data_IF_739778035925
#
_entry.id   IF_739778035925
#
_cell.length_a   1.000
_cell.length_b   1.000
_cell.length_c   1.000
_cell.angle_alpha   90.00
_cell.angle_beta   90.00
_cell.angle_gamma   90.00
#
_symmetry.space_group_name_H-M   'P 1'
#
loop_
_entity.id
_entity.type
_entity.pdbx_description
1 polymer ?
#
# COMPACT_ATOMS: atom_id res chain seq x y z
N UNK A 1 -7.21 -23.70 15.87
CA UNK A 1 -6.68 -22.45 16.61
C UNK A 1 -7.36 -21.13 16.10
N UNK A 2 -7.52 -20.68 14.65
CA UNK A 2 -8.02 -19.91 14.42
C UNK A 2 -9.84 -19.85 14.43
N UNK A 3 -10.25 -20.88 14.57
CA UNK A 3 -11.79 -20.76 14.56
C UNK A 3 -12.27 -20.73 16.33
N UNK A 4 -11.13 -21.26 17.10
CA UNK A 4 -11.59 -20.83 18.78
C UNK A 4 -11.38 -19.30 18.95
N UNK A 5 -10.41 -18.93 18.70
CA UNK A 5 -10.17 -17.68 18.39
C UNK A 5 -11.18 -16.50 17.55
N UNK A 6 -11.82 -16.89 16.61
CA UNK A 6 -13.06 -16.32 16.23
C UNK A 6 -14.21 -16.76 17.13
N UNK A 7 -14.31 -18.01 17.90
CA UNK A 7 -15.69 -17.94 18.85
C UNK A 7 -15.39 -17.28 19.71
N UNK A 8 -14.49 -16.72 20.47
CA UNK A 8 -13.88 -16.20 21.52
C UNK A 8 -14.36 -14.27 21.22
N UNK A 9 -13.80 -13.96 19.93
CA UNK A 9 -14.18 -12.73 19.34
C UNK A 9 -15.19 -12.90 18.96
N UNK A 10 -16.86 -13.49 19.22
CA UNK A 10 -17.92 -13.65 19.44
C UNK A 10 -18.72 -13.83 17.90
N UNK A 11 -17.27 -13.99 16.75
CA UNK A 11 -17.87 -14.63 15.31
C UNK A 11 -18.39 -16.07 15.68
N UNK A 12 -19.94 -16.38 15.35
CA UNK A 12 -20.39 -17.24 15.41
C UNK A 12 -19.70 -18.76 14.17
N UNK A 13 -18.68 -19.46 14.62
CA UNK A 13 -18.05 -20.53 13.85
C UNK A 13 -18.38 -21.97 14.51
N UNK A 14 -18.65 -22.77 13.78
CA UNK A 14 -18.47 -24.22 14.58
C UNK A 14 -17.22 -24.56 15.70
N UNK A 15 -17.91 -25.64 16.91
CA UNK A 15 -17.46 -25.62 17.96
C UNK A 15 -15.65 -25.82 17.26
N UNK A 16 -14.42 -25.19 18.21
CA UNK A 16 -13.49 -25.97 17.59
C UNK A 16 -12.85 -27.32 18.19
N UNK A 17 -13.17 -27.87 17.08
CA UNK A 17 -12.65 -29.42 17.19
C UNK A 17 -12.93 -30.27 15.55
N UNK A 18 -11.53 -30.73 15.79
CA UNK A 18 -11.12 -31.79 14.31
C UNK A 18 -11.98 -33.16 14.77
N UNK A 19 -12.81 -33.43 13.39
CA UNK A 19 -13.64 -34.55 13.72
C UNK A 19 -13.07 -35.53 12.61
N UNK A 20 -13.82 -36.46 12.38
CA UNK A 20 -13.55 -37.57 11.39
C UNK A 20 -13.24 -37.41 10.34
N UNK A 21 -13.68 -36.02 9.51
CA UNK A 21 -14.17 -35.80 8.23
C UNK A 21 -12.71 -34.86 8.27
N UNK A 22 -12.30 -34.57 9.11
CA UNK A 22 -10.48 -33.50 8.94
C UNK A 22 -9.56 -34.84 9.37
N UNK A 23 -9.81 -35.45 9.81
CA UNK A 23 -9.19 -37.01 10.20
C UNK A 23 -8.86 -37.91 8.85
N UNK A 24 -9.49 -37.90 8.03
CA UNK A 24 -9.67 -39.13 6.96
C UNK A 24 -8.08 -39.30 6.35
N UNK A 25 -7.43 -38.38 5.80
CA UNK A 25 -6.11 -38.44 6.19
C UNK A 25 -5.00 -39.44 7.20
N UNK A 26 -5.15 -38.91 8.07
CA UNK A 26 -4.95 -39.71 9.36
C UNK A 26 -5.45 -41.76 9.47
N UNK A 27 -6.73 -41.40 8.77
CA UNK A 27 -7.41 -42.93 9.12
C UNK A 27 -7.36 -43.43 7.93
N UNK A 28 -7.09 -43.39 6.41
CA UNK A 28 -6.69 -44.00 5.51
C UNK A 28 -5.11 -43.91 4.98
N UNK A 29 -4.13 -43.07 6.06
CA UNK A 29 -2.52 -43.81 6.15
C UNK A 29 -2.49 -45.19 6.33
N UNK A 30 -1.89 -46.04 4.99
CA UNK A 30 -1.51 -47.16 5.40
C UNK A 30 0.02 -47.20 6.29
N UNK A 31 0.84 -46.41 6.42
CA UNK A 31 1.97 -46.05 7.17
C UNK A 31 1.94 -46.06 8.37
N UNK A 32 2.12 -47.60 9.11
CA UNK A 32 2.00 -47.51 10.23
C UNK A 32 2.93 -45.88 11.40
N UNK A 33 4.05 -46.13 10.70
CA UNK A 33 5.12 -45.05 11.36
C UNK A 33 4.46 -43.63 11.52
N UNK A 34 4.45 -43.07 10.43
CA UNK A 34 3.60 -41.93 10.06
C UNK A 34 2.26 -41.72 11.27
N UNK A 35 1.80 -42.85 11.24
CA UNK A 35 -0.02 -42.73 12.52
C UNK A 35 0.73 -42.63 13.57
N UNK A 36 2.00 -43.45 14.08
CA UNK A 36 2.33 -43.45 15.41
C UNK A 36 2.84 -42.13 15.36
N UNK A 37 3.85 -41.55 14.93
CA UNK A 37 4.60 -40.33 14.66
C UNK A 37 3.36 -39.13 15.26
N UNK A 38 1.78 -39.07 14.62
CA UNK A 38 0.73 -38.33 14.29
C UNK A 38 -0.12 -38.68 16.06
N UNK A 39 0.01 -39.36 16.10
CA UNK A 39 -0.49 -40.27 17.60
C UNK A 39 0.20 -39.94 18.78
N UNK A 40 1.10 -39.83 18.54
CA UNK A 40 2.47 -39.68 20.11
C UNK A 40 2.43 -37.92 19.65
N UNK A 41 2.25 -37.12 18.56
CA UNK A 41 2.06 -35.87 18.40
C UNK A 41 0.94 -35.29 19.21
N UNK A 42 -0.43 -35.91 19.04
CA UNK A 42 -1.47 -35.60 19.51
C UNK A 42 -1.77 -35.92 21.26
N UNK A 43 -1.20 -37.16 21.70
CA UNK A 43 -0.65 -37.51 23.12
C UNK A 43 0.07 -36.63 23.59
N UNK A 44 1.42 -36.08 22.94
CA UNK A 44 2.06 -35.30 23.52
C UNK A 44 1.34 -33.64 24.05
N UNK A 45 0.29 -33.14 23.11
CA UNK A 45 -0.85 -32.13 22.80
C UNK A 45 -1.42 -31.97 24.11
N UNK A 46 -2.37 -33.86 24.51
CA UNK A 46 -3.06 -33.61 25.47
C UNK A 46 -2.65 -33.70 27.01
N UNK A 47 -1.46 -34.63 26.96
CA UNK A 47 -0.66 -34.70 28.15
C UNK A 47 0.11 -33.32 28.68
N UNK A 48 0.09 -32.31 28.00
CA UNK A 48 0.26 -30.82 27.90
C UNK A 48 -1.09 -29.97 28.26
N UNK A 49 -2.00 -30.74 28.21
CA UNK A 49 -3.73 -30.31 28.62
C UNK A 49 -4.13 -28.80 27.56
N UNK A 50 -3.85 -29.13 26.07
CA UNK A 50 -3.64 -28.30 25.34
C UNK A 50 -5.21 -28.93 24.29
N UNK A 51 -5.30 -30.31 24.28
CA UNK A 51 -6.39 -30.82 23.82
C UNK A 51 -6.84 -31.94 24.41
N UNK A 52 -8.15 -32.63 24.18
CA UNK A 52 -8.82 -33.76 24.68
C UNK A 52 -9.20 -34.66 23.33
N UNK A 53 -8.43 -35.54 23.40
CA UNK A 53 -8.46 -36.81 22.85
C UNK A 53 -9.89 -37.63 22.86
N UNK A 54 -10.41 -38.21 21.66
CA UNK A 54 -11.76 -38.97 21.93
C UNK A 54 -11.51 -40.09 20.59
N UNK A 55 -11.42 -41.28 21.61
CA UNK A 55 -11.01 -42.72 20.81
C UNK A 55 -12.19 -43.69 20.37
N UNK A 56 -11.75 -44.25 19.42
CA UNK A 56 -13.40 -45.52 18.92
C UNK A 56 -13.44 -46.10 20.34
N UNK A 57 -14.64 -46.09 20.62
CA UNK A 57 -15.36 -47.03 21.62
C UNK A 57 -15.02 -48.98 21.83
N UNK A 58 -14.39 -48.78 22.89
CA UNK A 58 -13.59 -50.31 23.43
C UNK A 58 -12.50 -50.23 23.24
N UNK A 59 -11.51 -49.49 22.54
CA UNK A 59 -9.85 -49.20 22.85
C UNK A 59 -9.35 -47.59 23.40
N UNK A 60 -9.01 -48.04 24.95
CA UNK A 60 -9.54 -46.87 25.75
C UNK A 60 -8.06 -46.34 25.31
N UNK A 61 -6.71 -47.16 25.04
CA UNK A 61 -5.35 -46.75 24.72
C UNK A 61 -5.21 -46.93 23.43
N UNK A 62 -5.66 -48.12 22.66
CA UNK A 62 -5.04 -48.48 21.47
C UNK A 62 -5.82 -48.27 20.64
N UNK A 63 -7.18 -47.04 20.50
CA UNK A 63 -8.34 -47.05 19.50
C UNK A 63 -7.76 -45.97 18.66
N UNK A 64 -8.28 -45.93 17.37
CA UNK A 64 -8.11 -44.85 16.87
C UNK A 64 -8.50 -43.42 17.17
N UNK A 65 -8.05 -42.42 17.01
CA UNK A 65 -9.00 -41.21 16.78
C UNK A 65 -9.86 -40.36 16.67
N UNK A 66 -11.09 -40.61 16.86
CA UNK A 66 -12.39 -39.89 16.57
C UNK A 66 -12.64 -38.73 16.48
N UNK A 67 -11.71 -37.79 17.07
CA UNK A 67 -11.85 -36.21 17.76
C UNK A 67 -10.97 -35.74 18.11
N UNK A 68 -10.63 -35.07 18.49
CA UNK A 68 -9.76 -33.67 18.92
C UNK A 68 -10.70 -32.25 19.28
N UNK A 69 -10.69 -32.22 20.34
CA UNK A 69 -11.11 -31.32 21.09
C UNK A 69 -10.14 -30.23 22.00
N UNK A 70 -10.98 -28.72 21.51
CA UNK A 70 -9.66 -28.02 22.51
C UNK A 70 -10.36 -27.98 23.85
N UNK A 71 -9.44 -27.98 24.75
CA UNK A 71 -9.20 -28.15 25.97
C UNK A 71 -8.53 -26.56 26.42
N UNK A 72 -7.31 -26.00 26.04
CA UNK A 72 -6.94 -24.80 26.43
C UNK A 72 -6.42 -24.06 24.96
N UNK A 73 -6.69 -22.88 24.59
CA UNK A 73 -5.80 -22.53 23.61
C UNK A 73 -4.55 -21.84 23.67
N UNK A 74 -4.50 -21.40 25.04
CA UNK A 74 -3.43 -20.67 25.06
C UNK A 74 -2.26 -21.81 25.08
N UNK A 75 -2.30 -22.97 25.81
CA UNK A 75 -1.49 -24.42 25.84
C UNK A 75 -1.32 -25.15 24.32
N UNK A 76 -2.46 -24.77 23.41
CA UNK A 76 -1.99 -25.42 22.24
C UNK A 76 -1.47 -24.30 21.69
N UNK A 77 -1.49 -23.60 21.82
CA UNK A 77 -0.41 -21.94 20.76
C UNK A 77 0.75 -22.45 21.20
N UNK A 78 0.96 -22.21 22.95
CA UNK A 78 2.40 -22.43 23.24
C UNK A 78 2.90 -24.05 22.85
N UNK A 79 2.10 -25.01 22.45
CA UNK A 79 2.56 -26.62 21.97
C UNK A 79 2.82 -26.31 20.54
N UNK A 80 2.30 -25.38 19.79
CA UNK A 80 2.43 -24.97 18.42
C UNK A 80 3.68 -24.40 18.17
N UNK A 81 4.31 -23.68 19.12
CA UNK A 81 4.97 -22.32 18.99
C UNK A 81 4.43 -20.62 18.49
N UNK A 82 3.19 -20.92 18.92
CA UNK A 82 2.95 -19.62 17.68
C UNK A 82 1.72 -19.12 18.61
N UNK A 83 2.04 -17.95 18.26
CA UNK A 83 1.26 -16.12 19.29
C UNK A 83 -0.43 -16.56 19.08
N UNK A 84 -1.18 -16.53 20.61
CA UNK A 84 -2.70 -16.46 20.36
C UNK A 84 -2.84 -14.84 19.35
N UNK A 85 -3.94 -14.87 19.00
CA UNK A 85 -4.36 -12.74 18.75
C UNK A 85 -3.98 -11.96 20.47
N UNK A 86 -4.89 -12.83 21.30
CA UNK A 86 -4.63 -12.43 22.25
C UNK A 86 -3.01 -11.74 22.67
N UNK A 87 -1.88 -12.45 22.13
CA UNK A 87 -0.66 -12.12 22.71
C UNK A 87 -0.53 -11.15 21.69
N UNK A 88 -0.60 -11.43 20.00
CA UNK A 88 -0.33 -10.52 19.34
C UNK A 88 -1.18 -9.24 19.66
N UNK A 89 -2.41 -8.70 19.92
CA UNK A 89 -2.92 -7.60 20.55
C UNK A 89 -2.10 -7.00 21.58
N UNK A 90 -1.50 -7.54 22.71
CA UNK A 90 -0.79 -7.23 23.91
C UNK A 90 0.38 -6.60 23.65
N UNK A 91 1.36 -7.53 22.53
CA UNK A 91 2.35 -6.67 21.89
C UNK A 91 2.23 -5.36 21.02
N UNK A 92 1.00 -5.42 20.57
CA UNK A 92 0.44 -4.14 19.46
C UNK A 92 0.45 -3.16 20.56
N UNK A 93 -0.72 -3.41 21.51
CA UNK A 93 -0.98 -2.31 22.29
C UNK A 93 0.63 -1.87 23.28
N UNK A 94 1.28 -2.45 23.43
CA UNK A 94 2.90 -2.17 24.38
C UNK A 94 3.79 -1.37 23.11
N UNK A 95 3.69 -1.50 22.08
CA UNK A 95 4.47 -1.09 20.96
C UNK A 95 3.71 0.16 20.42
N UNK A 96 1.84 0.60 20.62
CA UNK A 96 1.37 1.65 20.44
C UNK A 96 1.08 2.80 21.65
N UNK A 97 1.64 2.15 22.83
CA UNK A 97 1.52 2.55 23.89
C UNK A 97 1.65 4.03 24.12
N UNK A 98 3.03 4.70 23.22
CA UNK A 98 3.29 6.06 23.77
C UNK A 98 2.98 6.87 22.45
N UNK A 99 2.53 6.13 21.73
CA UNK A 99 1.89 7.09 20.21
C UNK A 99 0.51 6.98 20.52
N UNK A 100 -0.58 6.18 21.16
CA UNK A 100 -1.99 6.45 21.27
C UNK A 100 -2.49 7.38 21.41
N UNK A 101 -1.50 8.57 22.55
CA UNK A 101 -2.03 9.73 23.01
C UNK A 101 -2.23 11.02 22.10
N UNK A 102 -0.78 10.83 20.86
CA UNK A 102 -0.91 11.61 19.88
C UNK A 102 -1.78 11.20 18.54
N UNK A 103 -2.21 10.10 18.54
CA UNK A 103 -2.90 9.72 17.37
C UNK A 103 -4.11 8.60 18.12
N UNK A 104 -5.12 9.00 18.61
CA UNK A 104 -6.40 8.30 19.32
C UNK A 104 -6.73 7.41 18.79
N UNK A 105 -6.39 7.73 17.09
CA UNK A 105 -7.52 6.72 16.16
C UNK A 105 -6.74 5.43 16.36
N UNK A 106 -5.40 5.31 16.49
CA UNK A 106 -4.92 3.66 17.60
C UNK A 106 -5.57 2.91 18.14
N UNK A 107 -6.60 3.32 18.90
CA UNK A 107 -7.62 2.79 19.64
C UNK A 107 -8.61 2.41 19.18
N UNK A 108 -9.18 3.10 17.47
CA UNK A 108 -10.31 2.36 16.93
C UNK A 108 -9.17 0.96 16.11
N UNK A 109 -7.83 1.03 15.89
CA UNK A 109 -7.65 0.20 15.33
C UNK A 109 -7.38 -0.86 15.90
N UNK A 110 -7.02 -0.70 17.13
CA UNK A 110 -6.56 -2.05 18.35
C UNK A 110 -8.03 -2.27 18.84
N UNK A 111 -8.72 -1.83 18.37
CA UNK A 111 -10.53 -2.33 18.96
C UNK A 111 -11.03 -3.18 17.23
N UNK A 112 -10.77 -2.99 16.33
CA UNK A 112 -10.76 -3.60 15.18
C UNK A 112 -10.27 -4.94 15.27
N UNK A 113 -8.27 -4.94 15.55
CA UNK A 113 -8.13 -6.19 15.86
C UNK A 113 -8.67 -7.05 17.01
N UNK A 114 -9.05 -6.36 17.99
CA UNK A 114 -9.52 -7.54 18.73
C UNK A 114 -10.66 -7.95 18.29
N UNK A 115 -11.81 -7.20 17.46
CA UNK A 115 -12.67 -8.06 16.75
C UNK A 115 -12.33 -9.14 15.23
N UNK A 116 -11.15 -8.96 15.05
CA UNK A 116 -10.20 -9.56 14.37
C UNK A 116 -10.82 -9.02 13.08
N UNK A 117 -10.92 -7.45 12.53
CA UNK A 117 -11.29 -7.02 11.82
C UNK A 117 -9.80 -6.70 11.02
N UNK A 118 -9.78 -6.61 9.74
CA UNK A 118 -8.06 -5.83 9.45
C UNK A 118 -8.84 -4.38 9.19
N UNK A 119 -7.46 -3.50 9.62
CA UNK A 119 -7.80 -2.00 9.14
C UNK A 119 -6.11 -1.71 8.35
N UNK A 120 -6.75 -1.09 6.82
CA UNK A 120 -6.31 -1.01 5.56
C UNK A 120 -5.57 -2.23 5.10
N UNK A 121 -6.02 -3.03 5.17
CA UNK A 121 -5.37 -4.74 4.95
C UNK A 121 -4.32 -5.20 6.38
N UNK A 122 -3.85 -4.45 7.29
CA UNK A 122 -3.35 -4.96 8.33
C UNK A 122 -4.01 -5.61 9.37
N UNK A 123 -3.32 -6.24 10.07
CA UNK A 123 -3.42 -6.73 11.22
C UNK A 123 -2.59 -7.00 12.63
N UNK A 124 -2.92 -6.89 13.93
CA UNK A 124 -1.64 -7.28 14.88
C UNK A 124 -0.07 -7.17 14.50
N UNK A 125 0.32 -8.32 14.09
CA UNK A 125 1.52 -8.79 13.75
C UNK A 125 2.05 -7.38 12.64
N UNK A 126 1.06 -6.67 12.02
CA UNK A 126 1.71 -5.57 11.15
C UNK A 126 1.77 -4.34 12.27
N UNK A 127 1.82 -4.03 13.55
CA UNK A 127 2.58 -3.34 14.63
C UNK A 127 3.46 -2.77 13.93
N UNK A 128 4.07 -3.22 13.46
CA UNK A 128 5.38 -2.08 13.52
C UNK A 128 5.33 -0.73 12.17
N UNK A 129 4.17 -1.99 11.55
CA UNK A 129 4.19 -0.34 10.11
C UNK A 129 3.50 0.94 10.73
N UNK A 130 2.61 0.35 11.68
CA UNK A 130 1.73 1.79 12.22
C UNK A 130 2.68 2.11 13.12
N UNK A 131 4.12 1.75 13.82
CA UNK A 131 4.48 2.88 14.44
C UNK A 131 5.48 3.63 13.55
N UNK A 132 6.18 2.76 12.37
CA UNK A 132 6.63 3.60 11.34
C UNK A 132 5.98 4.79 10.76
N UNK A 133 4.83 4.57 10.60
CA UNK A 133 3.69 5.44 10.16
C UNK A 133 3.54 7.05 10.81
N UNK A 134 3.55 6.54 12.26
CA UNK A 134 3.20 7.71 13.30
C UNK A 134 4.91 8.46 13.94
N UNK A 135 5.95 7.29 13.25
CA UNK A 135 7.23 7.79 13.23
C UNK A 135 7.50 9.09 11.90
N UNK A 136 7.14 8.84 10.69
CA UNK A 136 7.11 9.51 9.87
C UNK A 136 6.80 10.88 10.15
N UNK A 137 5.14 10.72 10.31
CA UNK A 137 4.31 12.31 10.24
C UNK A 137 5.05 13.06 11.58
N UNK A 138 5.50 12.02 12.61
CA UNK A 138 6.59 12.97 13.92
C UNK A 138 7.40 13.87 13.35
N UNK A 139 8.64 12.59 12.45
CA UNK A 139 9.68 13.19 11.76
C UNK A 139 9.09 14.72 11.34
N UNK A 140 8.67 14.74 10.32
CA UNK A 140 8.25 15.86 9.49
C UNK A 140 7.58 16.52 10.14
N UNK A 141 6.56 16.57 11.41
CA UNK A 141 6.16 17.60 12.07
C UNK A 141 7.49 18.31 12.96
N UNK A 142 8.87 17.93 12.72
CA UNK A 142 9.87 18.36 13.69
C UNK A 142 10.61 19.29 12.24
N UNK A 143 10.55 18.75 10.83
CA UNK A 143 11.30 19.49 9.83
C UNK A 143 11.07 21.38 9.87
N UNK A 144 12.01 22.02 9.26
CA UNK A 144 11.77 23.49 9.30
C UNK A 144 11.11 23.63 8.14
N UNK A 145 9.95 24.76 8.40
CA UNK A 145 9.26 25.11 7.42
C UNK A 145 9.70 25.44 6.24
N UNK A 146 10.69 25.49 5.99
CA UNK A 146 11.96 25.75 4.26
C UNK A 146 11.65 24.93 3.45
N UNK A 147 12.04 23.57 4.39
CA UNK A 147 12.26 22.21 3.57
C UNK A 147 10.80 21.38 3.53
N UNK A 148 9.65 21.95 3.76
CA UNK A 148 8.66 21.04 4.35
C UNK A 148 7.91 21.35 2.43
N UNK A 149 7.73 20.04 2.19
CA UNK A 149 6.97 20.01 0.92
C UNK A 149 8.23 20.07 -0.38
N UNK A 150 9.55 19.85 -0.32
CA UNK A 150 10.77 19.54 -1.04
C UNK A 150 11.40 18.62 -0.67
N UNK A 151 10.86 17.67 0.65
CA UNK A 151 12.02 16.49 0.74
C UNK A 151 11.55 15.18 -0.39
N UNK A 152 12.67 14.40 -0.72
CA UNK A 152 11.69 13.43 -1.78
C UNK A 152 11.36 12.38 -0.58
N UNK A 153 10.44 11.50 -0.90
CA UNK A 153 10.18 10.55 0.17
C UNK A 153 10.73 9.09 -0.11
N UNK A 154 11.32 9.32 -1.02
CA UNK A 154 12.49 7.80 -1.38
C UNK A 154 13.99 8.02 -0.16
N UNK A 155 14.32 9.50 -0.17
CA UNK A 155 15.04 9.90 0.44
C UNK A 155 14.99 9.89 2.14
N UNK A 156 13.47 10.37 2.41
CA UNK A 156 13.28 10.45 3.83
C UNK A 156 12.84 8.95 3.89
N UNK A 157 12.57 8.06 3.48
CA UNK A 157 12.46 6.55 3.91
C UNK A 157 13.65 5.94 4.01
N UNK A 158 14.74 5.99 2.92
CA UNK A 158 15.60 5.57 3.11
C UNK A 158 16.75 6.13 4.51
N UNK A 159 16.62 7.63 4.85
CA UNK A 159 16.67 7.87 5.44
C UNK A 159 16.83 7.35 7.19
N UNK A 160 15.13 7.41 7.49
CA UNK A 160 14.90 6.38 8.27
C UNK A 160 15.29 5.32 8.90
N UNK A 161 14.81 3.95 7.67
CA UNK A 161 14.25 2.80 7.64
C UNK A 161 15.16 2.12 6.91
N UNK A 162 16.48 2.37 5.97
CA UNK A 162 17.13 2.19 5.40
C UNK A 162 16.53 0.98 4.13
N UNK A 163 15.75 1.62 4.15
CA UNK A 163 14.73 0.80 2.48
C UNK A 163 13.71 2.35 2.01
N UNK A 164 14.21 2.53 1.11
CA UNK A 164 13.76 3.49 0.22
C UNK A 164 12.21 3.80 -0.06
N UNK A 165 11.50 2.29 -0.16
CA UNK A 165 9.94 2.22 -0.53
C UNK A 165 8.68 1.88 0.70
N UNK A 166 9.66 2.12 2.31
CA UNK A 166 8.78 1.90 3.07
C UNK A 166 8.15 2.91 3.62
N UNK A 167 8.05 4.23 3.31
CA UNK A 167 6.93 5.37 3.42
C UNK A 167 5.77 4.98 2.16
N UNK A 168 6.29 4.64 1.15
CA UNK A 168 4.99 4.38 0.13
C UNK A 168 4.29 3.46 0.03
N UNK A 169 4.77 1.81 0.84
CA UNK A 169 3.89 0.92 1.39
C UNK A 169 3.17 1.31 2.40
N UNK A 170 3.92 2.03 3.70
CA UNK A 170 2.55 2.60 4.33
C UNK A 170 1.30 3.75 4.24
N UNK A 171 2.02 3.96 3.07
CA UNK A 171 0.78 5.31 2.68
C UNK A 171 -1.05 5.32 3.06
N UNK A 172 -1.15 4.23 3.04
CA UNK A 172 -2.64 3.80 3.82
C UNK A 172 -2.87 3.94 5.06
N UNK A 173 -1.94 3.76 5.89
CA UNK A 173 -1.74 3.79 7.28
C UNK A 173 -1.11 5.44 7.44
N UNK A 174 -0.42 5.93 6.99
CA UNK A 174 -0.14 7.16 7.03
C UNK A 174 -1.89 8.17 7.08
N UNK A 175 -2.53 7.91 5.60
CA UNK A 175 -4.21 8.55 5.76
C UNK A 175 -5.01 8.29 7.17
N UNK A 176 -4.96 6.87 7.65
CA UNK A 176 -5.52 6.91 8.51
C UNK A 176 -5.06 7.59 10.04
N UNK A 177 -4.01 7.84 10.06
CA UNK A 177 -3.41 9.08 11.19
C UNK A 177 -3.32 9.82 10.96
N UNK A 178 -3.34 10.34 9.68
CA UNK A 178 -3.55 12.02 9.37
C UNK A 178 -5.42 12.35 9.15
N UNK A 179 -5.69 11.40 8.77
CA UNK A 179 -7.81 11.54 8.96
C UNK A 179 -8.11 11.42 10.45
N UNK A 180 -7.72 10.80 11.25
CA UNK A 180 -8.29 10.77 12.14
C UNK A 180 -9.24 9.23 12.36
N UNK A 181 -9.80 8.69 11.20
CA UNK A 181 -10.49 7.92 10.94
C UNK A 181 -9.86 6.56 10.31
N UNK A 182 -10.37 5.30 10.86
CA UNK A 182 -10.33 3.99 10.24
C UNK A 182 -11.14 3.57 9.26
N UNK A 183 -12.31 4.68 9.07
CA UNK A 183 -13.82 4.23 8.03
C UNK A 183 -13.07 5.75 6.63
N UNK A 184 -12.18 6.38 6.70
CA UNK A 184 -12.42 7.55 5.91
C UNK A 184 -11.82 6.81 4.66
N UNK A 185 -12.47 7.32 3.86
CA UNK A 185 -12.33 7.54 2.17
C UNK A 185 -10.42 7.29 1.77
N UNK A 186 -9.96 5.98 1.23
CA UNK A 186 -8.88 6.21 1.14
C UNK A 186 -8.44 7.05 -0.10
N UNK A 187 -7.71 8.28 0.53
CA UNK A 187 -6.92 9.47 -0.47
C UNK A 187 -5.83 9.06 -1.43
N UNK A 188 -5.22 9.20 -2.50
CA UNK A 188 -4.55 9.13 -3.03
C UNK A 188 -2.99 9.43 -2.80
N UNK A 189 -1.62 8.37 -2.65
CA UNK A 189 -0.79 8.65 -1.68
C UNK A 189 0.02 10.12 -2.08
N UNK A 190 -0.22 10.36 -3.17
CA UNK A 190 0.91 11.73 -3.60
C UNK A 190 -0.25 12.78 -2.66
N UNK A 191 -1.18 12.67 -1.93
CA UNK A 191 -1.98 13.85 -1.42
C UNK A 191 -1.95 13.48 -0.03
N UNK A 192 -1.73 12.16 0.51
CA UNK A 192 -1.19 12.28 1.96
C UNK A 192 0.16 12.37 1.96
N UNK A 193 1.49 12.48 0.89
CA UNK A 193 2.51 12.80 1.28
C UNK A 193 2.30 14.00 1.28
N UNK A 194 2.36 14.94 0.45
CA UNK A 194 2.19 16.04 0.38
C UNK A 194 1.72 16.79 1.67
N UNK A 195 0.19 16.74 2.28
CA UNK A 195 0.20 16.89 3.45
C UNK A 195 0.68 16.63 4.50
N UNK A 196 2.42 15.76 4.61
CA UNK A 196 3.26 15.75 5.55
C UNK A 196 4.23 16.42 5.07
N UNK A 197 4.25 17.19 4.04
CA UNK A 197 5.27 17.74 3.10
C UNK A 197 6.65 17.01 2.49
N UNK A 198 6.26 15.56 2.29
CA UNK A 198 6.96 15.11 1.24
C UNK A 198 6.37 14.89 -0.12
N UNK A 199 7.37 14.95 -0.93
CA UNK A 199 7.38 15.11 -2.81
C UNK A 199 7.75 13.64 -3.10
N UNK A 200 7.27 13.30 -3.84
CA UNK A 200 7.45 12.04 -5.04
C UNK A 200 8.60 12.70 -5.68
N UNK A 201 9.86 12.27 -6.33
CA UNK A 201 10.50 12.44 -7.19
C UNK A 201 10.09 13.05 -8.33
N UNK A 202 9.92 14.18 -9.15
CA UNK A 202 9.84 14.54 -10.64
C UNK A 202 10.26 13.69 -11.51
N UNK A 203 9.62 12.85 -12.32
CA UNK A 203 9.54 12.78 -13.61
C UNK A 203 9.72 13.62 -14.65
N UNK A 204 11.14 13.66 -15.27
CA UNK A 204 11.12 14.67 -16.10
C UNK A 204 10.19 14.64 -17.00
N UNK A 205 9.33 15.85 -17.71
CA UNK A 205 8.66 16.29 -18.76
C UNK A 205 9.23 15.96 -19.74
N UNK A 206 8.70 14.59 -20.84
CA UNK A 206 8.92 14.72 -22.28
C UNK A 206 8.06 15.72 -23.05
N UNK A 207 8.90 16.55 -23.93
CA UNK A 207 8.55 17.23 -25.02
C UNK A 207 8.53 17.21 -26.43
N UNK A 208 7.82 17.43 -27.16
CA UNK A 208 8.67 17.23 -28.57
C UNK A 208 8.01 18.08 -29.32
N UNK A 209 8.26 18.27 -30.50
CA UNK A 209 7.86 19.27 -31.75
C UNK A 209 9.04 20.59 -31.96
N UNK A 210 9.04 21.10 -33.16
CA UNK A 210 9.93 22.69 -33.10
C UNK A 210 9.08 23.61 -32.30
N UNK A 211 9.34 23.48 -31.36
CA UNK A 211 9.26 24.35 -30.03
C UNK A 211 10.32 24.85 -29.17
N UNK A 212 10.40 26.08 -29.03
CA UNK A 212 10.77 26.71 -27.84
C UNK A 212 10.67 27.19 -26.86
N UNK A 213 10.92 26.17 -25.69
CA UNK A 213 10.52 26.47 -24.21
C UNK A 213 11.22 27.25 -23.07
N UNK A 214 10.71 28.41 -22.98
CA UNK A 214 11.24 29.41 -22.38
C UNK A 214 11.60 28.67 -20.26
N UNK A 215 12.59 28.78 -19.96
CA UNK A 215 13.25 28.39 -18.73
C UNK A 215 13.79 29.36 -18.17
N UNK A 216 13.72 29.15 -17.02
CA UNK A 216 14.39 29.80 -15.73
C UNK A 216 15.75 30.63 -16.36
N UNK A 217 16.90 30.32 -17.27
CA UNK A 217 18.15 30.62 -17.28
C UNK A 217 18.40 30.91 -18.66
N UNK A 218 17.74 29.97 -19.54
CA UNK A 218 17.69 29.79 -20.91
C UNK A 218 16.41 29.62 -21.78
N UNK A 219 16.27 30.22 -22.70
CA UNK A 219 15.61 29.56 -23.59
C UNK A 219 16.19 28.53 -24.78
N UNK A 220 15.02 27.09 -24.60
CA UNK A 220 15.78 25.93 -25.41
C UNK A 220 15.07 25.34 -26.43
N UNK A 221 15.30 25.17 -27.58
CA UNK A 221 14.91 24.49 -28.59
C UNK A 221 14.84 23.28 -28.07
N UNK A 222 13.28 22.58 -28.48
CA UNK A 222 13.39 20.87 -28.33
C UNK A 222 14.37 20.63 -29.32
N UNK A 223 15.25 19.64 -29.12
CA UNK A 223 15.60 18.66 -29.81
C UNK A 223 15.08 17.31 -30.39
N UNK A 224 15.06 16.81 -31.48
CA UNK A 224 14.26 15.78 -32.02
C UNK A 224 14.94 14.41 -31.19
N UNK A 225 14.00 13.52 -31.38
CA UNK A 225 12.72 13.25 -31.21
C UNK A 225 12.00 13.57 -30.00
N UNK A 226 12.80 14.19 -28.88
CA UNK A 226 11.81 14.59 -27.96
C UNK A 226 13.37 15.24 -27.05
N UNK A 227 12.55 16.47 -26.09
CA UNK A 227 13.52 17.14 -25.05
C UNK A 227 13.18 16.81 -23.67
N UNK A 228 13.84 16.39 -22.20
CA UNK A 228 13.17 16.42 -21.13
C UNK A 228 13.62 17.07 -20.11
N UNK A 229 12.52 17.58 -19.29
CA UNK A 229 12.82 19.03 -18.55
C UNK A 229 12.18 18.69 -16.85
N UNK A 230 13.12 18.84 -16.10
CA UNK A 230 12.15 18.85 -14.82
C UNK A 230 10.75 19.84 -14.97
N UNK A 231 9.82 19.56 -14.77
CA UNK A 231 8.63 20.34 -15.00
C UNK A 231 8.72 21.79 -13.81
N UNK A 232 9.32 21.57 -12.53
CA UNK A 232 9.47 23.23 -12.25
C UNK A 232 10.40 24.36 -12.94
N UNK A 233 11.19 23.73 -14.13
CA UNK A 233 12.09 24.55 -14.66
C UNK A 233 11.48 24.98 -16.18
N UNK A 234 10.15 24.57 -16.78
CA UNK A 234 9.53 25.38 -17.55
C UNK A 234 8.25 26.29 -17.33
N UNK A 235 8.69 27.28 -17.81
CA UNK A 235 7.91 28.81 -17.50
C UNK A 235 7.33 28.79 -18.52
N UNK A 236 6.93 28.21 -20.04
CA UNK A 236 6.77 28.58 -21.07
C UNK A 236 6.73 28.40 -22.55
N UNK A 237 6.31 28.32 -23.38
CA UNK A 237 6.57 28.59 -24.86
C UNK A 237 7.04 29.82 -25.45
N UNK A 238 8.16 29.98 -26.12
CA UNK A 238 8.13 31.33 -27.13
C UNK A 238 7.73 31.38 -28.74
N UNK A 239 7.80 29.87 -29.02
CA UNK A 239 7.20 29.48 -30.30
C UNK A 239 5.60 29.96 -30.50
N UNK A 240 5.04 30.25 -31.43
CA UNK A 240 3.59 29.77 -32.24
C UNK A 240 3.35 28.63 -32.50
N UNK A 241 2.39 28.30 -32.14
CA UNK A 241 2.06 26.70 -32.56
C UNK A 241 1.11 26.93 -32.63
N UNK A 242 0.15 25.63 -33.45
CA UNK A 242 -1.43 25.46 -33.88
C UNK A 242 -1.89 24.46 -33.53
N UNK A 243 -1.32 23.59 -32.34
CA UNK A 243 -1.71 22.60 -31.98
C UNK A 243 -0.85 21.89 -30.49
N UNK A 244 -1.46 21.96 -29.65
CA UNK A 244 -1.11 21.20 -27.99
C UNK A 244 -1.92 20.08 -28.13
N UNK A 245 -1.18 18.40 -28.03
CA UNK A 245 -1.48 17.49 -27.70
C UNK A 245 -1.06 16.88 -26.65
N UNK A 246 -1.30 16.50 -25.41
CA UNK A 246 -1.07 15.89 -24.22
C UNK A 246 -1.20 14.26 -24.90
N UNK A 247 -0.17 13.27 -24.73
CA UNK A 247 -0.35 11.98 -24.71
C UNK A 247 -0.08 11.32 -23.30
N UNK A 248 -0.79 10.18 -23.49
CA UNK A 248 -0.80 9.44 -22.36
C UNK A 248 0.07 8.30 -22.33
N UNK A 249 0.04 7.53 -23.96
CA UNK A 249 0.31 6.13 -23.54
C UNK A 249 2.22 6.56 -24.35
N UNK A 250 2.91 5.86 -23.73
CA UNK A 250 4.27 6.19 -24.26
C UNK A 250 4.53 5.71 -25.35
N UNK A 251 4.44 4.63 -26.14
CA UNK A 251 4.58 4.04 -27.63
C UNK A 251 4.19 5.48 -28.28
N UNK A 252 2.65 5.36 -27.82
CA UNK A 252 2.21 6.47 -29.15
C UNK A 252 2.96 8.01 -28.69
N UNK A 253 3.07 8.02 -27.54
CA UNK A 253 4.13 9.86 -27.90
C UNK A 253 5.37 9.52 -28.27
N UNK A 254 6.49 8.14 -28.52
CA UNK A 254 7.24 8.34 -29.19
C UNK A 254 7.47 8.05 -30.76
N UNK A 255 6.29 7.21 -30.98
CA UNK A 255 5.75 7.52 -32.56
C UNK A 255 5.52 9.10 -33.19
N UNK A 256 4.58 9.49 -32.50
CA UNK A 256 4.34 10.91 -32.84
C UNK A 256 5.28 12.21 -32.70
N UNK A 257 6.49 12.01 -31.61
CA UNK A 257 7.64 13.00 -31.43
C UNK A 257 8.33 12.39 -32.50
N UNK A 258 8.58 11.62 -33.35
CA UNK A 258 9.37 11.07 -34.42
C UNK A 258 8.66 11.92 -35.84
N UNK A 259 7.25 11.44 -35.54
CA UNK A 259 6.73 12.01 -36.79
C UNK A 259 6.29 13.50 -36.93
N UNK A 260 6.42 14.23 -36.08
CA UNK A 260 6.15 15.65 -35.68
C UNK A 260 6.79 16.30 -35.47
N UNK A 261 8.49 16.32 -35.59
CA UNK A 261 9.61 16.69 -34.97
C UNK A 261 9.37 17.98 -35.65
N UNK A 262 9.30 18.34 -36.73
CA UNK A 262 9.39 19.47 -37.60
C UNK A 262 8.50 20.23 -37.72
N UNK A 263 7.04 20.14 -37.02
CA UNK A 263 6.05 20.24 -37.26
C UNK A 263 5.84 21.70 -36.25
N UNK A 264 4.68 22.65 -35.66
CA UNK A 264 4.60 23.60 -35.08
C UNK A 264 3.41 23.26 -34.49
N UNK A 265 3.81 22.06 -34.06
CA UNK A 265 2.94 21.37 -32.53
C UNK A 265 3.68 20.66 -31.63
N UNK A 266 3.40 21.08 -30.34
CA UNK A 266 3.94 20.99 -28.86
C UNK A 266 2.88 19.46 -28.26
N UNK A 267 3.91 18.37 -28.49
CA UNK A 267 3.23 17.44 -27.36
C UNK A 267 4.15 17.13 -26.49
N UNK A 268 3.44 16.64 -25.67
CA UNK A 268 3.39 16.35 -23.99
C UNK A 268 3.00 15.07 -23.28
N UNK A 269 3.82 14.30 -22.98
CA UNK A 269 3.73 12.88 -22.26
C UNK A 269 3.39 13.41 -20.83
N UNK A 270 2.44 12.24 -20.90
CA UNK A 270 1.64 12.89 -18.96
C UNK A 270 2.30 12.08 -18.39
N UNK A 271 2.83 10.72 -18.75
CA UNK A 271 3.09 9.48 -18.23
C UNK A 271 2.22 8.92 -16.86
N UNK A 272 0.68 8.86 -17.32
CA UNK A 272 -0.05 8.33 -16.91
C UNK A 272 -0.63 9.63 -16.16
N UNK A 273 -1.31 9.65 -14.79
CA UNK A 273 -1.74 10.55 -14.36
C UNK A 273 -1.07 12.26 -13.51
N UNK A 274 -1.07 12.58 -14.02
CA UNK A 274 -0.22 14.15 -13.91
C UNK A 274 -0.33 14.05 -12.65
N UNK A 275 0.91 14.45 -12.04
CA UNK A 275 1.43 15.32 -10.68
C UNK A 275 1.34 16.69 -10.89
N UNK A 276 0.77 16.85 -9.60
CA UNK A 276 1.06 18.33 -9.14
C UNK A 276 1.79 19.38 -9.58
N UNK A 277 3.50 18.95 -9.76
CA UNK A 277 4.45 19.27 -10.51
C UNK A 277 4.11 19.84 -12.43
N UNK A 278 3.55 18.86 -12.65
CA UNK A 278 3.26 18.37 -14.24
C UNK A 278 1.84 18.89 -14.63
N UNK A 279 1.02 19.46 -13.85
CA UNK A 279 -0.11 20.13 -14.10
C UNK A 279 0.23 21.88 -13.66
N UNK A 280 1.19 22.27 -13.06
CA UNK A 280 1.29 23.41 -12.77
C UNK A 280 2.35 24.13 -14.17
N UNK A 281 3.28 23.30 -14.96
CA UNK A 281 3.83 23.62 -15.80
C UNK A 281 3.11 23.39 -16.74
N UNK A 282 1.99 22.63 -17.47
CA UNK A 282 0.85 22.46 -18.01
C UNK A 282 0.10 24.17 -17.87
N UNK A 283 -0.12 24.80 -16.97
CA UNK A 283 -1.19 25.78 -16.63
C UNK A 283 -0.23 26.75 -17.56
N UNK A 284 1.34 26.80 -17.05
CA UNK A 284 2.18 27.87 -16.91
C UNK A 284 2.57 27.90 -19.07
N UNK A 285 2.16 26.34 -19.60
CA UNK A 285 2.40 26.45 -21.01
C UNK A 285 0.96 26.93 -21.57
N UNK A 286 0.01 26.93 -21.12
CA UNK A 286 -1.58 27.25 -21.16
C UNK A 286 -1.58 28.38 -21.36
N UNK A 287 -0.40 29.18 -20.62
CA UNK A 287 -0.68 30.62 -20.27
C UNK A 287 -0.03 31.55 -21.35
N UNK A 288 0.83 30.96 -22.21
CA UNK A 288 2.10 30.76 -23.02
C UNK A 288 1.34 30.93 -24.37
N UNK A 289 0.82 29.95 -24.46
CA UNK A 289 -0.01 29.58 -25.81
C UNK A 289 -1.01 30.56 -26.51
N UNK A 290 -1.23 30.59 -27.78
CA UNK A 290 -2.27 31.52 -28.56
C UNK A 290 -3.59 31.13 -28.07
N UNK A 291 -4.59 31.97 -28.05
CA UNK A 291 -5.99 31.56 -27.83
C UNK A 291 -6.72 30.71 -28.85
N UNK A 292 -5.85 30.98 -30.61
CA UNK A 292 -6.10 29.90 -31.32
C UNK A 292 -5.82 28.89 -31.50
N UNK A 293 -4.31 28.60 -30.62
CA UNK A 293 -4.26 26.98 -30.36
C UNK A 293 -5.01 25.78 -30.37
N UNK A 294 -5.51 24.30 -31.04
CA UNK A 294 -6.13 23.74 -30.82
C UNK A 294 -5.32 22.38 -29.55
N UNK A 295 -5.96 22.73 -28.27
CA UNK A 295 -5.81 21.81 -27.11
C UNK A 295 -6.47 20.63 -27.44
N UNK A 296 -5.70 19.39 -27.47
CA UNK A 296 -5.98 18.12 -27.79
C UNK A 296 -5.31 16.92 -26.54
N UNK A 297 -6.35 16.16 -26.14
CA UNK A 297 -5.79 15.16 -25.21
C UNK A 297 -5.86 13.61 -26.24
N UNK A 298 -4.92 13.07 -26.25
CA UNK A 298 -5.02 11.61 -26.49
C UNK A 298 -4.49 10.45 -25.76
N UNK A 299 -5.49 9.88 -24.77
CA UNK A 299 -5.48 9.31 -23.56
C UNK A 299 -6.06 7.61 -24.00
N UNK A 300 -5.92 6.70 -23.04
CA UNK A 300 -6.97 5.69 -23.58
C UNK A 300 -8.48 5.71 -23.26
N UNK A 301 -9.54 4.97 -24.15
CA UNK A 301 -10.71 5.00 -23.93
C UNK A 301 -10.81 4.23 -22.36
N UNK A 302 -11.00 4.20 -21.39
CA UNK A 302 -11.04 3.77 -20.38
C UNK A 302 -11.65 4.80 -18.70
N UNK A 303 -11.74 4.15 -17.92
CA UNK A 303 -11.78 5.08 -16.51
C UNK A 303 -10.75 5.93 -16.19
N UNK A 304 -9.60 5.09 -16.17
CA UNK A 304 -8.31 5.51 -15.91
C UNK A 304 -7.94 7.49 -16.89
N UNK A 305 -7.92 7.07 -17.87
CA UNK A 305 -7.92 8.22 -19.64
C UNK A 305 -9.11 8.63 -19.17
N UNK A 306 -10.14 8.91 -19.32
CA UNK A 306 -11.24 9.98 -18.65
C UNK A 306 -10.92 10.64 -16.92
N UNK A 307 -10.66 10.23 -16.42
CA UNK A 307 -10.20 10.71 -15.19
C UNK A 307 -8.89 11.86 -15.63
N UNK A 308 -8.13 11.64 -16.33
CA UNK A 308 -6.83 12.35 -16.76
C UNK A 308 -7.03 13.38 -17.43
N UNK A 309 -8.09 13.24 -18.35
CA UNK A 309 -8.60 14.23 -19.34
C UNK A 309 -9.57 15.40 -18.40
N UNK A 310 -10.24 14.74 -17.48
CA UNK A 310 -11.15 15.31 -16.50
C UNK A 310 -10.36 16.61 -15.60
N UNK A 311 -8.67 15.80 -15.07
CA UNK A 311 -8.18 16.21 -14.50
C UNK A 311 -6.94 17.34 -15.21
N UNK A 312 -6.97 17.30 -16.67
CA UNK A 312 -6.52 18.32 -17.29
C UNK A 312 -7.25 19.26 -18.23
N UNK A 313 -8.23 19.35 -18.12
CA UNK A 313 -9.09 19.72 -18.55
C UNK A 313 -9.51 21.42 -18.24
#
# INVERSE_FOLDING_TARGET
LLDAEKNKAGVKVRNAAITMAALESYHSNRNIQDREAFEAYMQAAQDNGAVNLKRERGYHIDGRIERVDLTDLGKLALFLGISTQDDLLSKARASLSGIVEEFHVLNEVLENWRQLKKVRGTDPKDVQDWVNAAFVIQYMKKQPDTVKGELPIREVSAYLFKDSKVIEKISSLLDVLLSGSTESIAREPYEIWAEIGLRREEQPVRLAGKVIIRRERVCSVLDSPYTAFPASTVLGIESSIYTLITIENQTTFHTEARRLHDNDVLLIYTAGMPSPAWRAMYARILSSVSKNTSILHWGDVDEGGFRIAALIS
#
